data_IF_418746776666
#
_entry.id   IF_418746776666
#
_cell.length_a   1.000
_cell.length_b   1.000
_cell.length_c   1.000
_cell.angle_alpha   90.00
_cell.angle_beta   90.00
_cell.angle_gamma   90.00
#
_symmetry.space_group_name_H-M   'P 1'
#
loop_
_entity.id
_entity.type
_entity.pdbx_description
1 polymer ?
#
# COMPACT_ATOMS: atom_id res chain seq x y z
N UNK A 1 -3.00 20.75 -6.09
CA UNK A 1 -1.49 20.12 -4.97
C UNK A 1 -1.90 18.25 -5.24
N UNK A 2 -0.88 18.32 -5.52
CA UNK A 2 -0.38 16.48 -5.24
C UNK A 2 -0.20 15.98 -4.53
N UNK A 3 -1.09 15.35 -3.28
CA UNK A 3 -1.58 15.01 -2.17
C UNK A 3 -0.69 14.10 -2.26
N UNK A 4 0.78 14.49 -1.18
CA UNK A 4 1.80 13.31 -0.60
C UNK A 4 1.24 12.74 0.31
N UNK A 5 2.10 11.44 0.16
CA UNK A 5 1.70 10.27 1.54
C UNK A 5 1.88 11.07 2.71
N UNK A 6 1.51 10.58 3.66
CA UNK A 6 2.23 11.07 5.28
C UNK A 6 2.79 9.72 5.45
N UNK A 7 3.09 9.25 6.76
CA UNK A 7 3.77 8.50 7.57
C UNK A 7 3.95 7.52 7.35
N UNK A 8 1.93 7.84 8.34
CA UNK A 8 1.37 6.49 8.27
C UNK A 8 0.90 5.76 6.51
N UNK A 9 0.55 6.60 5.64
CA UNK A 9 0.58 5.97 4.43
C UNK A 9 1.34 5.11 3.87
N UNK A 10 2.80 5.63 4.26
CA UNK A 10 4.08 4.75 3.98
C UNK A 10 4.41 3.33 4.45
N UNK A 11 4.17 3.36 5.90
CA UNK A 11 4.24 2.34 6.77
C UNK A 11 3.24 1.15 5.85
N UNK A 12 2.34 1.95 6.60
CA UNK A 12 0.66 0.85 5.83
C UNK A 12 0.84 0.25 4.65
N UNK A 13 1.44 1.48 3.06
CA UNK A 13 1.86 0.64 2.35
C UNK A 13 3.03 -0.27 1.97
N UNK A 14 3.98 -0.10 2.66
CA UNK A 14 5.01 -0.96 2.96
C UNK A 14 4.85 -1.61 3.25
N UNK A 15 4.24 -2.70 4.43
CA UNK A 15 3.04 -3.69 5.11
C UNK A 15 2.68 -4.64 3.97
N UNK A 16 2.19 -3.60 3.29
CA UNK A 16 0.96 -4.48 2.27
C UNK A 16 2.06 -4.79 1.38
N UNK A 17 3.12 -4.26 0.85
CA UNK A 17 4.12 -4.81 -0.38
C UNK A 17 4.78 -5.84 0.27
N UNK A 18 5.27 -6.07 1.24
CA UNK A 18 5.77 -6.92 2.52
C UNK A 18 5.39 -7.84 2.60
N UNK A 19 3.73 -7.47 2.55
CA UNK A 19 3.02 -8.98 2.90
C UNK A 19 2.84 -9.61 0.80
N UNK A 20 2.43 -8.65 0.29
CA UNK A 20 2.12 -9.36 -1.58
C UNK A 20 3.42 -9.72 -1.91
N UNK A 21 4.46 -9.31 -1.43
CA UNK A 21 5.45 -9.94 -2.74
C UNK A 21 6.36 -11.24 -1.62
N UNK A 22 5.77 -11.32 -0.85
CA UNK A 22 6.45 -12.93 0.21
C UNK A 22 5.93 -14.12 -0.88
N UNK A 23 7.16 -14.84 -1.37
CA UNK A 23 6.66 -16.13 -2.14
C UNK A 23 6.56 -17.13 -1.08
N UNK A 24 7.45 -17.07 -0.22
CA UNK A 24 7.43 -18.41 0.53
C UNK A 24 6.94 -17.84 2.28
N UNK A 25 5.13 -18.70 2.43
CA UNK A 25 5.25 -18.58 3.64
C UNK A 25 5.56 -18.45 5.29
N UNK A 26 5.49 -17.10 5.60
CA UNK A 26 5.91 -17.24 7.06
C UNK A 26 5.18 -17.04 8.02
N UNK A 27 4.70 -17.32 8.87
CA UNK A 27 3.24 -16.99 9.65
C UNK A 27 3.87 -15.68 11.01
N UNK A 28 4.83 -16.05 11.30
CA UNK A 28 5.13 -14.70 11.46
C UNK A 28 5.61 -13.56 11.10
N UNK A 29 6.03 -13.62 10.08
CA UNK A 29 5.95 -12.08 9.31
C UNK A 29 5.00 -11.59 8.91
N UNK A 30 3.85 -12.72 8.55
CA UNK A 30 2.54 -12.36 7.93
C UNK A 30 2.10 -11.63 9.01
N UNK A 31 2.00 -12.25 10.08
CA UNK A 31 1.31 -11.59 11.38
C UNK A 31 1.46 -10.58 11.62
N UNK A 32 3.24 -10.10 12.00
CA UNK A 32 3.86 -8.85 12.05
C UNK A 32 3.34 -7.92 10.87
N UNK A 33 2.89 -8.36 9.96
CA UNK A 33 2.78 -7.56 8.23
C UNK A 33 1.54 -7.04 8.72
N UNK A 34 0.48 -7.88 8.72
CA UNK A 34 -0.83 -7.38 9.23
C UNK A 34 -1.36 -6.73 10.33
N UNK A 35 -0.81 -6.58 11.34
CA UNK A 35 -0.74 -5.70 12.74
C UNK A 35 -0.39 -4.53 12.09
N UNK A 36 1.05 -4.31 11.80
CA UNK A 36 1.50 -3.12 11.11
C UNK A 36 0.54 -2.50 10.41
N UNK A 37 -0.17 -3.07 9.03
CA UNK A 37 -1.56 -2.87 8.07
C UNK A 37 -2.79 -2.60 8.51
N UNK A 38 -3.16 -3.59 9.74
CA UNK A 38 -4.28 -2.75 10.46
C UNK A 38 -3.80 -1.56 11.54
N UNK A 39 -3.05 -1.39 12.13
CA UNK A 39 -2.59 -0.03 12.64
C UNK A 39 -2.58 1.08 12.15
N UNK A 40 -1.80 1.19 10.90
CA UNK A 40 -1.34 2.29 10.09
C UNK A 40 -2.59 2.71 8.85
N UNK A 41 -3.49 1.83 8.95
CA UNK A 41 -4.13 1.97 8.01
C UNK A 41 -5.31 2.46 8.13
N UNK A 42 -5.82 2.31 10.14
CA UNK A 42 -6.88 2.86 10.95
C UNK A 42 -6.07 4.34 11.17
N UNK A 43 -4.83 5.04 10.60
CA UNK A 43 -4.41 6.09 10.43
C UNK A 43 -4.52 7.25 9.49
N UNK A 44 -4.42 6.50 8.60
CA UNK A 44 -4.75 6.68 7.12
C UNK A 44 -5.88 8.01 7.12
N UNK A 45 -5.50 8.89 6.25
CA UNK A 45 -6.35 10.02 6.01
C UNK A 45 -8.01 9.42 5.31
N UNK A 46 -9.20 9.43 5.35
CA UNK A 46 -10.07 9.21 4.80
C UNK A 46 -10.50 9.63 3.37
N UNK A 47 -11.14 9.68 2.26
CA UNK A 47 -11.76 10.66 1.45
C UNK A 47 -10.31 10.93 0.12
N UNK A 48 -9.58 9.68 0.06
CA UNK A 48 -8.93 10.14 -1.09
C UNK A 48 -8.80 8.57 -1.72
N UNK A 49 -9.81 9.26 -3.07
CA UNK A 49 -10.13 8.03 -4.37
C UNK A 49 -8.77 7.05 -4.50
N UNK A 50 -7.58 7.66 -4.69
CA UNK A 50 -6.20 7.38 -4.78
C UNK A 50 -6.33 5.64 -3.66
N UNK A 51 -5.90 5.79 -2.84
CA UNK A 51 -6.19 4.96 -1.01
C UNK A 51 -7.30 4.27 -0.89
N UNK A 52 -8.17 5.09 -1.07
CA UNK A 52 -9.67 4.03 -0.69
C UNK A 52 -10.19 2.73 -1.18
N UNK A 53 -9.56 2.20 -2.63
CA UNK A 53 -8.87 0.84 -2.85
C UNK A 53 -8.31 0.01 -1.94
N UNK A 54 -7.04 0.21 -1.51
CA UNK A 54 -6.41 -0.21 -0.73
C UNK A 54 -6.46 -0.05 0.87
N UNK A 55 -7.29 0.56 1.08
CA UNK A 55 -7.87 0.87 2.70
C UNK A 55 -8.65 -0.01 3.00
N UNK A 56 -10.13 -0.55 2.03
CA UNK A 56 -10.74 -1.83 2.07
C UNK A 56 -10.62 -2.93 1.47
N UNK A 57 -9.49 -3.21 0.90
CA UNK A 57 -8.39 -4.84 0.83
C UNK A 57 -8.03 -4.55 2.06
N UNK A 58 -7.23 -3.46 3.10
CA UNK A 58 -6.44 -3.84 4.08
C UNK A 58 -7.39 -4.24 5.32
N UNK A 59 -8.78 -3.79 4.98
CA UNK A 59 -9.93 -4.00 6.02
C UNK A 59 -9.98 -5.62 5.60
N UNK A 60 -10.46 -6.03 4.58
CA UNK A 60 -10.55 -7.38 3.83
C UNK A 60 -9.60 -8.51 4.74
N UNK A 61 -8.57 -8.44 5.01
CA UNK A 61 -7.34 -8.94 5.33
C UNK A 61 -7.22 -9.19 6.58
N UNK A 62 -7.48 -7.85 7.04
CA UNK A 62 -7.24 -8.08 8.62
C UNK A 62 -8.65 -8.98 9.15
N UNK A 63 -9.56 -9.10 8.35
CA UNK A 63 -11.08 -9.43 9.05
C UNK A 63 -10.52 -11.14 8.51
N UNK A 64 -9.99 -11.58 7.51
CA UNK A 64 -9.52 -12.64 7.03
C UNK A 64 -9.03 -13.39 7.54
N UNK A 65 -7.57 -12.72 8.21
CA UNK A 65 -6.40 -13.63 9.28
C UNK A 65 -7.38 -13.67 10.97
N UNK A 66 -8.18 -13.20 10.97
CA UNK A 66 -9.07 -13.73 12.34
C UNK A 66 -9.74 -15.03 12.55
N UNK A 67 -9.54 -15.87 11.40
CA UNK A 67 -10.04 -17.30 11.94
C UNK A 67 -11.39 -18.01 11.42
N UNK A 68 -12.35 -17.08 11.38
CA UNK A 68 -13.35 -17.41 10.91
C UNK A 68 -13.64 -16.93 9.39
N UNK A 69 -12.82 -16.16 8.85
CA UNK A 69 -12.00 -15.92 7.47
C UNK A 69 -11.03 -16.72 6.55
N UNK A 70 -10.61 -17.11 7.24
CA UNK A 70 -9.19 -17.97 6.62
C UNK A 70 -10.11 -19.32 5.86
N UNK A 71 -11.16 -19.04 5.09
CA UNK A 71 -11.59 -19.66 3.57
C UNK A 71 -10.90 -19.47 2.56
N UNK A 72 -9.91 -20.55 2.31
CA UNK A 72 -9.40 -20.34 1.17
C UNK A 72 -9.47 -19.10 0.13
N UNK A 73 -11.14 -18.70 -0.25
CA UNK A 73 -11.19 -17.76 -1.29
C UNK A 73 -11.14 -16.62 -0.90
N UNK A 74 -11.57 -16.25 0.11
CA UNK A 74 -11.88 -14.65 0.73
C UNK A 74 -10.68 -13.93 1.29
N UNK A 75 -9.25 -14.84 1.69
CA UNK A 75 -8.02 -14.31 1.69
C UNK A 75 -7.11 -14.08 0.23
N UNK A 76 -7.76 -15.16 -0.21
CA UNK A 76 -6.88 -14.70 -1.73
C UNK A 76 -7.52 -13.74 -2.95
N UNK A 77 -8.55 -13.71 -2.61
CA UNK A 77 -9.57 -12.70 -2.94
C UNK A 77 -9.03 -11.01 -2.44
N UNK A 78 -9.13 -10.78 -1.31
CA UNK A 78 -8.37 -10.20 -0.71
C UNK A 78 -7.06 -9.58 -1.00
N UNK A 79 -5.99 -10.90 -1.05
CA UNK A 79 -4.60 -10.65 -1.64
C UNK A 79 -4.56 -9.97 -3.05
N UNK A 80 -5.85 -10.06 -3.64
CA UNK A 80 -5.74 -9.74 -5.22
C UNK A 80 -6.18 -8.60 -4.99
N UNK A 81 -7.37 -7.67 -4.44
CA UNK A 81 -7.59 -6.71 -4.48
C UNK A 81 -6.47 -5.25 -3.65
N UNK A 82 -5.53 -5.88 -2.85
CA UNK A 82 -4.54 -5.49 -2.22
C UNK A 82 -3.16 -5.53 -3.63
N UNK A 83 -2.98 -6.54 -4.06
CA UNK A 83 -2.19 -6.49 -5.72
C UNK A 83 -2.78 -5.02 -6.08
N UNK A 84 -3.76 -5.03 -7.18
CA UNK A 84 -4.83 -4.06 -7.40
C UNK A 84 -4.39 -2.84 -7.08
N UNK A 85 -4.71 -2.40 -5.97
CA UNK A 85 -4.83 -1.16 -4.99
C UNK A 85 -3.41 -0.40 -5.08
N UNK A 86 -2.42 -1.74 -4.72
CA UNK A 86 -0.40 -1.45 -4.55
C UNK A 86 -0.24 -0.87 -5.71
N UNK A 87 -1.11 -1.60 -6.71
CA UNK A 87 -0.05 -1.24 -8.83
C UNK A 87 -0.21 0.03 -8.73
N UNK A 88 -1.61 0.72 -8.52
CA UNK A 88 -2.43 2.00 -8.72
C UNK A 88 -2.03 2.97 -7.72
N UNK A 89 -1.18 2.97 -6.38
CA UNK A 89 0.07 3.48 -5.64
C UNK A 89 0.97 3.91 -5.93
N UNK A 90 1.61 2.89 -6.60
CA UNK A 90 2.89 2.59 -7.23
C UNK A 90 3.07 3.42 -8.43
N UNK A 91 2.31 3.16 -9.33
CA UNK A 91 2.01 3.80 -10.61
C UNK A 91 2.66 5.76 -10.39
N UNK A 92 1.38 5.77 -9.39
CA UNK A 92 1.16 7.27 -8.93
C UNK A 92 2.23 7.95 -8.46
N UNK A 93 3.44 6.94 -7.50
CA UNK A 93 4.16 7.30 -6.76
C UNK A 93 5.69 7.46 -7.56
N UNK A 94 5.34 6.53 -9.23
CA UNK A 94 6.73 6.86 -9.99
C UNK A 94 6.09 7.66 -11.18
N UNK A 95 4.96 8.16 -11.20
CA UNK A 95 4.53 9.64 -12.00
C UNK A 95 5.38 10.64 -11.31
N UNK A 96 5.07 11.06 -10.13
CA UNK A 96 5.32 12.16 -9.21
C UNK A 96 7.45 11.93 -9.17
N UNK A 97 7.31 11.04 -8.60
CA UNK A 97 8.87 10.65 -9.23
C UNK A 97 9.48 11.50 -10.29
N UNK A 98 9.06 10.94 -11.55
CA UNK A 98 9.02 10.77 -12.76
C UNK A 98 9.03 12.82 -13.55
N UNK A 99 8.43 13.13 -12.42
CA UNK A 99 8.10 14.86 -12.68
C UNK A 99 8.90 15.84 -11.74
N UNK A 100 9.32 15.20 -10.58
CA UNK A 100 10.95 16.09 -9.68
C UNK A 100 11.33 15.91 -10.20
N UNK A 101 12.20 14.22 -11.18
CA UNK A 101 13.46 14.12 -11.88
C UNK A 101 13.65 15.10 -12.89
N UNK A 102 12.36 15.36 -13.55
CA UNK A 102 12.85 15.84 -14.72
C UNK A 102 12.38 17.55 -14.47
N UNK A 103 11.85 17.86 -12.77
CA UNK A 103 12.63 19.08 -12.84
C UNK A 103 13.52 19.49 -12.18
N UNK A 104 13.98 18.99 -11.57
CA UNK A 104 15.49 18.82 -11.14
C UNK A 104 16.57 18.90 -12.14
N UNK A 105 16.30 18.19 -13.10
CA UNK A 105 17.49 18.53 -14.58
C UNK A 105 17.26 19.28 -14.88
N UNK A 106 16.20 20.20 -15.19
CA UNK A 106 15.88 21.27 -16.16
C UNK A 106 16.25 22.34 -15.27
N UNK A 107 16.22 22.40 -14.08
CA UNK A 107 17.21 23.75 -12.79
C UNK A 107 18.61 23.71 -13.11
N UNK A 108 18.84 22.38 -13.37
CA UNK A 108 20.31 21.80 -13.55
C UNK A 108 21.11 22.44 -14.59
N UNK A 109 19.97 22.52 -15.56
CA UNK A 109 20.57 23.02 -17.18
C UNK A 109 20.25 24.30 -17.34
N UNK A 110 19.71 24.79 -16.46
CA UNK A 110 19.26 26.66 -16.40
C UNK A 110 20.26 26.89 -15.58
N UNK A 111 21.13 26.71 -14.21
CA UNK A 111 22.09 26.76 -13.84
C UNK A 111 23.65 26.93 -14.23
N UNK A 112 23.72 26.41 -15.66
CA UNK A 112 25.18 25.92 -16.26
C UNK A 112 25.04 27.07 -17.36
#
# INVERSE_FOLDING_TARGET
MTERMTMSDQIAVNAALALVLTVVPDAGRERMHLDILRLEAARMREGRPLFDPFLAAAKELVEADSGVGRRRGDWSSAMWRMKDALVRIVEWRLGEAQEVMRSSTHTREEAA
#
